data_IF_393012090371
#
_entry.id   IF_393012090371
#
_cell.length_a   1.000
_cell.length_b   1.000
_cell.length_c   1.000
_cell.angle_alpha   90.00
_cell.angle_beta   90.00
_cell.angle_gamma   90.00
#
_symmetry.space_group_name_H-M   'P 1'
#
loop_
_entity.id
_entity.type
_entity.pdbx_description
1 polymer ?
#
# COMPACT_ATOMS: atom_id res chain seq x y z
N UNK A 1 -7.44 -15.28 15.87
CA UNK A 1 -7.50 -13.72 16.36
C UNK A 1 -5.46 -14.38 16.85
N UNK A 2 -5.05 -13.79 16.61
CA UNK A 2 -3.16 -13.52 16.99
C UNK A 2 -3.11 -12.62 18.28
N UNK A 3 -3.01 -13.21 19.11
CA UNK A 3 -2.61 -12.26 20.25
C UNK A 3 -1.40 -11.50 20.80
N UNK A 4 -0.08 -11.74 19.74
CA UNK A 4 0.82 -11.25 19.44
C UNK A 4 1.35 -9.76 18.97
N UNK A 5 -0.17 -10.33 17.63
CA UNK A 5 -0.15 -9.46 16.68
C UNK A 5 -1.16 -8.27 17.43
N UNK A 6 -2.28 -8.60 18.21
CA UNK A 6 -2.95 -7.53 18.62
C UNK A 6 -2.28 -6.54 19.86
N UNK A 7 -1.52 -7.08 20.66
CA UNK A 7 -0.97 -6.96 21.35
C UNK A 7 0.28 -5.92 21.46
N UNK A 8 0.94 -6.25 20.09
CA UNK A 8 1.62 -5.19 19.27
C UNK A 8 0.90 -3.84 18.93
N UNK A 9 0.05 -4.27 17.75
CA UNK A 9 -0.78 -3.35 17.53
C UNK A 9 -1.23 -2.37 18.56
N UNK A 10 -1.51 -2.09 19.60
CA UNK A 10 -2.30 -2.07 20.80
C UNK A 10 -1.37 -1.12 21.62
N UNK A 11 0.29 -1.83 21.60
CA UNK A 11 1.89 -0.41 21.70
C UNK A 11 2.00 0.07 20.99
N UNK A 12 1.89 -0.17 19.77
CA UNK A 12 1.90 1.25 18.51
C UNK A 12 0.81 2.26 18.90
N UNK A 13 -0.06 1.70 19.17
CA UNK A 13 -1.40 3.00 19.33
C UNK A 13 -1.08 3.65 20.48
N UNK A 14 -0.89 2.96 21.67
CA UNK A 14 -0.46 3.68 23.16
C UNK A 14 0.74 4.96 23.02
N UNK A 15 1.75 4.30 22.02
CA UNK A 15 2.65 5.37 22.01
C UNK A 15 3.12 6.06 21.23
N UNK A 16 1.42 6.40 20.45
CA UNK A 16 0.97 7.96 19.64
C UNK A 16 0.50 8.73 19.60
N UNK A 17 -0.55 7.83 20.81
CA UNK A 17 -1.75 9.02 20.70
C UNK A 17 -1.77 9.87 21.72
N UNK A 18 -1.09 10.20 22.97
CA UNK A 18 -0.56 11.35 23.30
C UNK A 18 -0.13 12.31 22.39
N UNK A 19 0.86 12.27 21.53
CA UNK A 19 1.57 13.13 20.34
C UNK A 19 -0.17 13.51 19.34
N UNK A 20 -0.80 12.85 18.81
CA UNK A 20 -1.73 13.10 18.07
C UNK A 20 -2.78 14.21 19.27
N UNK A 21 -3.55 13.69 20.68
CA UNK A 21 -3.53 14.27 21.03
C UNK A 21 -2.91 15.73 21.59
N UNK A 22 -2.23 16.03 21.39
CA UNK A 22 -1.79 17.81 20.85
C UNK A 22 -1.54 18.03 20.48
N UNK A 23 -1.04 17.71 19.66
CA UNK A 23 -0.96 18.51 18.10
C UNK A 23 -2.04 17.85 17.14
N UNK A 24 -2.95 17.16 17.33
CA UNK A 24 -4.02 17.29 15.97
C UNK A 24 -3.60 16.38 15.04
N UNK A 25 -2.52 15.72 14.80
CA UNK A 25 -1.97 15.02 13.80
C UNK A 25 -1.21 14.21 13.81
N UNK A 26 -0.70 13.43 13.46
CA UNK A 26 0.25 12.25 13.28
C UNK A 26 1.58 12.69 13.21
N UNK A 27 2.76 12.71 13.12
CA UNK A 27 3.75 13.22 12.89
C UNK A 27 4.36 12.71 11.28
N UNK A 28 4.87 13.33 10.54
CA UNK A 28 5.32 13.13 8.83
C UNK A 28 6.18 12.10 8.82
N UNK A 29 6.72 11.81 8.02
CA UNK A 29 7.90 10.73 7.38
C UNK A 29 8.47 11.39 6.37
N UNK A 30 9.53 10.69 6.19
CA UNK A 30 10.17 10.94 4.64
C UNK A 30 10.57 10.22 3.81
N UNK A 31 9.40 9.76 3.59
CA UNK A 31 9.06 8.36 2.44
C UNK A 31 9.87 7.35 2.34
N UNK A 32 10.24 6.57 3.67
CA UNK A 32 11.51 5.66 3.78
C UNK A 32 13.02 5.87 2.89
N UNK A 33 13.02 5.32 1.98
CA UNK A 33 14.85 5.00 1.59
C UNK A 33 14.71 6.29 0.36
N UNK A 34 13.45 6.89 -0.24
CA UNK A 34 13.30 8.39 -0.91
C UNK A 34 13.77 9.75 -0.39
N UNK A 35 13.83 9.51 1.48
CA UNK A 35 14.17 10.92 1.82
C UNK A 35 13.00 12.14 0.72
N UNK A 36 12.13 12.43 0.35
CA UNK A 36 11.38 12.91 0.22
C UNK A 36 10.30 13.69 1.87
N UNK A 37 10.12 14.93 1.91
CA UNK A 37 9.61 15.46 2.53
C UNK A 37 8.16 15.81 2.97
N UNK A 38 7.42 14.43 3.36
CA UNK A 38 6.40 14.69 3.18
C UNK A 38 5.36 14.93 4.29
N UNK A 39 3.94 15.59 3.85
CA UNK A 39 2.84 16.03 4.82
C UNK A 39 2.73 15.37 5.98
N UNK A 40 2.01 15.41 7.38
CA UNK A 40 1.35 14.61 7.90
C UNK A 40 -0.32 13.63 7.55
N UNK A 41 -0.76 14.11 6.69
CA UNK A 41 -1.83 13.87 6.19
C UNK A 41 -1.73 11.98 5.80
N UNK A 42 -0.53 11.05 5.33
CA UNK A 42 -0.97 9.86 5.00
C UNK A 42 -0.33 8.78 6.67
N UNK A 43 0.79 9.38 6.94
CA UNK A 43 0.37 8.75 8.18
C UNK A 43 -1.02 9.06 9.68
N UNK A 44 -1.21 10.21 9.78
CA UNK A 44 -2.62 10.69 10.18
C UNK A 44 -4.16 9.60 9.92
N UNK A 45 -4.19 9.64 8.29
CA UNK A 45 -4.93 8.41 7.81
C UNK A 45 -4.59 6.95 8.32
N UNK A 46 -3.35 6.36 8.42
CA UNK A 46 -3.14 5.15 8.99
C UNK A 46 -3.34 5.30 10.31
N UNK A 47 -2.85 5.86 11.30
CA UNK A 47 -3.22 5.83 12.39
C UNK A 47 -4.67 5.92 12.68
N UNK A 48 -5.52 6.68 11.84
CA UNK A 48 -6.93 6.70 11.75
C UNK A 48 -7.95 5.34 11.85
N UNK A 49 -7.19 4.43 10.89
CA UNK A 49 -7.71 3.48 10.72
C UNK A 49 -7.44 2.38 11.68
N UNK A 50 -6.08 2.49 12.58
CA UNK A 50 -5.56 1.39 13.61
C UNK A 50 -6.97 2.48 14.67
N UNK A 51 -6.60 3.39 15.32
CA UNK A 51 -7.54 3.64 16.08
C UNK A 51 -9.18 3.33 16.07
N UNK A 52 -9.77 3.70 15.02
CA UNK A 52 -10.93 2.90 14.59
C UNK A 52 -11.35 1.87 14.77
N UNK A 53 -10.45 0.75 13.98
CA UNK A 53 -10.42 -0.51 14.66
C UNK A 53 -10.41 -1.07 16.12
N UNK A 54 -9.58 -0.74 16.77
CA UNK A 54 -9.27 -1.01 18.20
C UNK A 54 -10.11 -0.48 19.04
N UNK A 55 -10.79 0.56 18.81
CA UNK A 55 -12.22 1.33 19.38
C UNK A 55 -13.37 -0.03 18.75
N UNK A 56 -13.54 0.16 17.50
CA UNK A 56 -14.85 -0.67 17.06
C UNK A 56 -14.87 -2.25 18.26
N UNK A 57 -12.96 -2.77 18.17
CA UNK A 57 -12.83 -3.88 18.12
C UNK A 57 -12.86 -4.09 19.57
N UNK A 58 -12.07 -3.59 20.49
CA UNK A 58 -11.66 -3.56 22.09
C UNK A 58 -12.55 -2.89 22.92
N UNK A 59 -13.29 -1.92 22.11
CA UNK A 59 -13.94 -0.59 23.40
C UNK A 59 -13.27 0.33 23.86
N UNK A 60 -11.87 0.56 23.26
CA UNK A 60 -10.75 1.59 23.22
C UNK A 60 -11.21 2.57 23.80
N UNK A 61 -12.17 3.47 24.19
CA UNK A 61 -12.34 4.96 24.63
C UNK A 61 -11.44 5.51 24.86
N UNK A 62 -10.03 5.51 25.34
CA UNK A 62 -8.80 5.98 25.12
C UNK A 62 -8.33 6.70 24.08
N UNK A 63 -9.42 6.13 22.55
CA UNK A 63 -8.55 6.99 21.60
C UNK A 63 -9.59 7.72 21.17
N UNK A 64 -10.70 8.41 21.55
CA UNK A 64 -11.78 9.06 21.13
C UNK A 64 -11.43 10.25 20.70
N UNK A 65 -10.27 11.06 21.40
CA UNK A 65 -10.22 11.99 21.32
C UNK A 65 -9.24 12.16 19.78
N UNK A 66 -8.35 11.44 20.09
CA UNK A 66 -7.44 11.32 18.61
C UNK A 66 -8.08 11.10 17.47
N UNK A 67 -8.84 10.07 17.46
CA UNK A 67 -10.01 10.08 16.49
C UNK A 67 -10.48 11.21 15.86
N UNK A 68 -11.16 12.07 17.32
CA UNK A 68 -11.62 12.98 16.36
C UNK A 68 -10.68 14.31 15.68
N UNK A 69 -9.33 14.27 16.40
CA UNK A 69 -8.81 15.08 15.91
C UNK A 69 -8.48 14.54 14.75
N UNK A 70 -7.57 13.48 14.61
CA UNK A 70 -7.23 13.22 13.25
C UNK A 70 -8.61 13.45 11.76
N UNK A 71 -9.62 12.86 12.44
CA UNK A 71 -10.76 13.38 11.72
C UNK A 71 -10.76 14.65 11.36
N UNK A 72 -10.90 15.41 12.21
CA UNK A 72 -11.07 17.03 11.73
C UNK A 72 -9.55 17.37 11.19
N UNK A 73 -8.29 16.76 10.88
CA UNK A 73 -7.43 16.96 10.20
C UNK A 73 -7.45 16.77 8.55
N UNK A 74 -7.72 15.27 8.74
CA UNK A 74 -8.03 14.91 7.54
C UNK A 74 -9.20 15.49 6.65
N UNK A 75 -9.95 15.97 7.54
CA UNK A 75 -11.04 16.91 6.79
C UNK A 75 -10.79 18.27 6.02
N UNK A 76 -9.54 19.04 6.68
CA UNK A 76 -9.38 20.41 6.27
C UNK A 76 -8.89 20.43 4.92
N UNK A 77 -9.96 21.49 4.24
CA UNK A 77 -9.83 21.57 3.04
C UNK A 77 -8.30 22.13 3.10
N UNK A 78 -7.79 22.77 3.21
CA UNK A 78 -6.37 23.41 3.24
C UNK A 78 -5.04 22.07 3.30
N UNK A 79 -5.57 20.60 3.44
CA UNK A 79 -4.78 19.31 2.86
C UNK A 79 -5.32 19.01 1.69
N UNK A 80 -6.04 19.77 1.01
CA UNK A 80 -6.32 19.67 -0.62
C UNK A 80 -6.18 20.43 -1.72
N UNK A 81 -6.38 20.16 -3.17
CA UNK A 81 -6.60 21.06 -4.20
C UNK A 81 -7.57 21.15 -4.36
N UNK A 82 -8.22 22.38 -4.98
CA UNK A 82 -9.39 22.54 -5.28
C UNK A 82 -10.34 21.69 -5.99
N UNK A 83 -9.16 20.45 -6.83
CA UNK A 83 -9.34 19.44 -7.31
C UNK A 83 -9.90 18.11 -6.70
N UNK A 84 -9.70 18.18 -5.51
CA UNK A 84 -9.59 16.94 -4.47
C UNK A 84 -8.06 16.30 -3.96
N UNK A 85 -7.31 16.77 -4.94
CA UNK A 85 -6.36 15.46 -4.65
C UNK A 85 -5.87 16.17 -3.83
N UNK A 86 -4.61 15.25 -2.83
CA UNK A 86 -4.25 15.37 -1.23
C UNK A 86 -2.66 15.82 -1.37
N UNK A 87 -2.14 16.45 -0.73
CA UNK A 87 -1.26 17.19 -0.47
C UNK A 87 -0.11 16.38 0.70
N UNK A 88 0.59 15.73 -0.37
CA UNK A 88 1.03 14.47 0.34
C UNK A 88 2.60 14.85 0.85
N UNK A 89 3.30 15.89 -0.09
CA UNK A 89 4.95 16.25 -0.34
C UNK A 89 4.47 17.49 -0.21
N UNK A 90 5.87 18.02 0.20
CA UNK A 90 6.27 19.70 0.29
C UNK A 90 7.57 19.34 -0.84
N UNK A 91 8.07 18.46 -2.08
CA UNK A 91 9.07 18.88 -2.66
C UNK A 91 8.80 19.37 -3.88
N UNK A 92 9.54 20.64 -4.51
CA UNK A 92 9.09 21.40 -5.60
C UNK A 92 9.52 20.31 -7.15
N UNK A 93 10.00 19.74 -7.13
CA UNK A 93 10.52 18.64 -8.56
C UNK A 93 9.50 17.31 -8.40
N UNK A 94 8.88 16.84 -8.00
CA UNK A 94 8.17 15.83 -8.00
C UNK A 94 6.32 16.44 -7.60
N UNK A 95 5.92 15.94 -8.03
CA UNK A 95 4.24 15.53 -7.76
C UNK A 95 4.18 15.46 -6.34
N UNK A 96 3.62 16.39 -5.67
CA UNK A 96 2.74 16.48 -4.00
C UNK A 96 1.87 15.32 -3.35
N UNK A 97 1.47 15.10 -4.44
CA UNK A 97 0.61 13.93 -4.15
C UNK A 97 0.52 12.47 -3.68
N UNK A 98 2.30 12.27 -4.16
CA UNK A 98 3.25 10.72 -4.10
C UNK A 98 2.26 9.89 -4.85
N UNK A 99 2.64 10.15 -5.83
CA UNK A 99 1.56 9.26 -7.38
C UNK A 99 0.15 9.00 -6.82
N UNK A 100 -0.57 7.47 -7.54
CA UNK A 100 -1.57 7.43 -7.13
C UNK A 100 -1.94 6.86 -5.85
N UNK A 101 -0.32 6.50 -4.96
CA UNK A 101 -0.69 5.65 -4.07
C UNK A 101 -0.61 6.61 -2.55
N UNK A 102 -0.81 7.69 -2.82
CA UNK A 102 -0.82 8.85 -1.80
C UNK A 102 -2.41 9.10 -1.67
N UNK A 103 -3.08 9.63 -2.89
CA UNK A 103 -4.69 9.38 -2.57
C UNK A 103 -5.46 8.52 -2.43
N UNK A 104 -5.03 6.91 -3.19
CA UNK A 104 -5.06 5.65 -2.38
C UNK A 104 -5.20 5.37 -0.36
N UNK A 105 -3.95 5.85 0.15
CA UNK A 105 -4.04 5.95 1.01
C UNK A 105 -4.92 6.84 2.45
N UNK A 106 -5.33 8.07 1.73
CA UNK A 106 -5.89 8.64 2.37
C UNK A 106 -7.22 8.58 1.62
N UNK A 107 -7.83 8.16 0.90
CA UNK A 107 -9.49 7.38 0.78
C UNK A 107 -9.34 6.39 1.40
N UNK A 108 -8.84 5.56 1.59
CA UNK A 108 -8.60 4.33 1.76
C UNK A 108 -9.11 4.21 3.77
N UNK A 109 -8.81 5.39 4.43
CA UNK A 109 -9.15 6.02 5.94
C UNK A 109 -10.43 6.65 5.78
N UNK A 110 -10.60 7.48 5.04
CA UNK A 110 -12.50 7.86 4.50
C UNK A 110 -13.59 6.48 4.46
N UNK A 111 -12.99 5.67 3.72
CA UNK A 111 -13.70 4.53 3.36
C UNK A 111 -14.50 3.58 4.84
N UNK A 112 -12.42 3.70 5.33
CA UNK A 112 -12.72 2.78 6.46
C UNK A 112 -13.64 3.14 7.10
N UNK A 113 -13.93 5.06 7.78
CA UNK A 113 -14.69 5.58 8.72
C UNK A 113 -16.14 5.39 8.60
N UNK A 114 -16.43 5.09 7.17
CA UNK A 114 -17.59 5.47 6.50
C UNK A 114 -18.22 3.72 6.79
N UNK A 115 -17.29 2.91 6.74
CA UNK A 115 -18.01 1.44 7.09
C UNK A 115 -18.50 1.37 8.88
N UNK A 116 -17.48 2.50 9.55
CA UNK A 116 -17.89 2.09 11.09
C UNK A 116 -19.14 3.46 11.12
N UNK A 117 -19.17 4.30 10.82
CA UNK A 117 -20.45 5.48 10.85
C UNK A 117 -21.53 5.32 10.15
N UNK A 118 -21.24 4.99 8.86
CA UNK A 118 -22.40 5.06 7.97
C UNK A 118 -22.92 6.06 7.68
N UNK A 119 -21.97 7.41 7.69
CA UNK A 119 -22.04 8.76 7.50
C UNK A 119 -21.14 8.78 5.88
N UNK A 120 -22.34 9.04 5.16
CA UNK A 120 -21.95 9.59 3.56
C UNK A 120 -21.05 10.01 3.33
N UNK A 121 -20.91 11.51 3.74
CA UNK A 121 -20.32 12.17 3.89
C UNK A 121 -18.42 11.72 3.04
N UNK A 122 -18.37 10.86 3.99
CA UNK A 122 -16.98 10.13 4.57
C UNK A 122 -16.80 9.16 2.94
N UNK A 123 -17.49 8.65 2.50
CA UNK A 123 -17.51 7.79 1.02
C UNK A 123 -17.29 8.89 0.45
N UNK A 124 -17.80 9.92 0.08
CA UNK A 124 -18.30 10.74 -0.86
C UNK A 124 -16.81 11.46 -0.93
N UNK A 125 -16.34 12.25 0.43
CA UNK A 125 -14.90 12.72 0.09
C UNK A 125 -13.74 11.34 -0.17
N UNK A 126 -14.11 10.04 -0.05
CA UNK A 126 -13.15 8.92 -0.63
C UNK A 126 -13.23 8.94 -1.98
N UNK A 127 -14.55 9.55 -2.42
CA UNK A 127 -14.50 8.85 -4.16
C UNK A 127 -14.40 10.47 -4.61
N UNK A 128 -14.17 12.08 -4.25
CA UNK A 128 -13.40 13.25 -4.27
C UNK A 128 -12.01 13.24 -4.57
N UNK A 129 -11.53 12.48 -3.63
CA UNK A 129 -9.97 12.49 -3.81
C UNK A 129 -9.63 11.30 -4.57
N UNK A 130 -10.34 10.17 -4.95
CA UNK A 130 -9.79 9.07 -5.81
C UNK A 130 -10.41 10.17 -7.36
N UNK A 131 -11.36 10.52 -7.38
CA UNK A 131 -11.73 10.94 -8.95
C UNK A 131 -10.71 12.17 -9.32
N UNK A 132 -10.16 12.49 -8.39
CA UNK A 132 -8.78 13.71 -8.45
C UNK A 132 -7.88 13.39 -9.84
N UNK A 133 -7.72 12.05 -10.04
CA UNK A 133 -6.80 11.83 -10.77
C UNK A 133 -7.24 11.59 -12.09
N UNK A 134 -6.77 11.25 -13.32
CA UNK A 134 -6.99 11.44 -14.70
C UNK A 134 -6.61 9.67 -15.06
N UNK A 135 -7.60 9.19 -15.78
CA UNK A 135 -7.10 7.91 -16.30
C UNK A 135 -6.99 7.77 -18.06
N UNK A 136 -6.05 7.08 -18.88
CA UNK A 136 -5.33 6.96 -19.69
C UNK A 136 -5.84 5.39 -20.61
N UNK A 137 -6.86 5.88 -21.56
CA UNK A 137 -8.08 4.72 -22.04
C UNK A 137 -6.69 4.05 -23.27
N UNK A 138 -5.79 4.64 -23.83
CA UNK A 138 -4.62 4.22 -24.55
C UNK A 138 -4.34 2.80 -23.84
N UNK A 139 -3.06 3.37 -22.62
CA UNK A 139 -2.57 3.00 -21.67
C UNK A 139 -3.33 2.00 -20.87
N UNK A 140 -4.66 2.10 -20.34
CA UNK A 140 -5.46 1.51 -19.18
C UNK A 140 -4.71 1.58 -18.17
N UNK A 141 -4.58 2.56 -17.48
CA UNK A 141 -3.50 3.47 -16.57
C UNK A 141 -4.03 4.71 -16.20
N UNK A 142 -3.62 4.96 -14.84
CA UNK A 142 -4.20 6.34 -14.37
C UNK A 142 -3.08 7.24 -14.53
N UNK A 143 -3.00 8.35 -14.46
CA UNK A 143 -1.94 9.51 -14.31
C UNK A 143 -2.03 10.44 -12.95
N UNK A 144 -0.53 10.87 -12.88
CA UNK A 144 -0.56 11.82 -11.35
C UNK A 144 -1.27 13.10 -11.64
N UNK A 145 -2.20 13.37 -10.79
CA UNK A 145 -2.53 14.84 -10.76
C UNK A 145 -2.14 15.28 -9.62
N UNK A 146 -1.84 16.41 -9.58
CA UNK A 146 -1.14 17.14 -7.79
C UNK A 146 -2.35 18.08 -7.80
N UNK A 147 -2.14 18.45 -6.88
CA UNK A 147 -2.98 19.45 -6.17
C UNK A 147 -3.12 20.66 -6.83
N UNK A 148 -2.42 21.32 -7.81
CA UNK A 148 -2.71 22.35 -8.57
C UNK A 148 -3.32 21.84 -9.78
N UNK A 149 -3.72 20.55 -9.90
CA UNK A 149 -4.19 20.36 -11.58
C UNK A 149 -3.10 19.80 -12.41
N UNK A 150 -1.58 20.25 -12.06
CA UNK A 150 -0.77 19.53 -12.86
C UNK A 150 -0.60 18.21 -13.01
N UNK A 151 -0.56 17.71 -14.35
CA UNK A 151 -0.58 16.47 -14.60
C UNK A 151 0.67 15.90 -15.69
N UNK A 152 1.27 15.16 -14.60
CA UNK A 152 2.88 14.10 -14.46
C UNK A 152 3.08 13.29 -15.39
N UNK A 153 1.89 12.87 -15.53
CA UNK A 153 1.85 11.65 -16.75
C UNK A 153 1.32 10.42 -16.37
N UNK A 154 1.49 9.20 -17.14
CA UNK A 154 1.06 7.99 -16.59
C UNK A 154 2.17 7.53 -15.42
N UNK A 155 1.38 7.02 -14.70
CA UNK A 155 2.41 6.49 -12.84
C UNK A 155 2.63 5.08 -13.65
N UNK A 156 3.39 4.85 -13.84
CA UNK A 156 4.19 3.52 -14.25
C UNK A 156 4.74 2.41 -13.38
N UNK A 157 4.54 3.05 -12.07
CA UNK A 157 4.73 2.51 -10.62
C UNK A 157 3.92 1.49 -10.67
N UNK A 158 4.11 -0.35 -10.29
CA UNK A 158 3.21 -0.87 -10.56
C UNK A 158 2.18 -1.00 -9.37
N UNK A 159 2.78 -0.70 -7.76
CA UNK A 159 2.40 -1.39 -6.87
C UNK A 159 1.02 -0.27 -6.80
N UNK A 160 1.28 1.03 -7.47
CA UNK A 160 0.41 2.34 -7.31
C UNK A 160 -0.75 2.13 -8.00
N UNK A 161 -0.20 1.66 -8.96
CA UNK A 161 -1.63 1.38 -9.54
C UNK A 161 -2.36 0.25 -9.60
N UNK A 162 -1.73 -1.01 -8.91
CA UNK A 162 -2.39 -1.82 -8.26
C UNK A 162 -3.69 -1.05 -6.92
N UNK A 163 -2.52 -0.43 -6.20
CA UNK A 163 -2.97 -0.08 -4.87
C UNK A 163 -4.43 1.17 -4.66
N UNK A 164 -4.16 1.88 -6.21
CA UNK A 164 -5.15 2.69 -6.27
C UNK A 164 -6.83 1.92 -6.98
N UNK A 165 -6.13 1.24 -7.48
CA UNK A 165 -7.19 0.00 -8.18
C UNK A 165 -8.22 -0.48 -7.28
N UNK A 166 -7.23 -1.27 -6.12
CA UNK A 166 -7.94 -1.89 -4.94
C UNK A 166 -8.71 -0.79 -4.12
N UNK A 167 -8.38 0.17 -3.92
CA UNK A 167 -9.25 1.22 -2.92
C UNK A 167 -10.20 1.78 -3.81
N UNK A 168 -10.25 1.86 -4.98
CA UNK A 168 -11.12 2.38 -5.91
C UNK A 168 -12.53 0.68 -5.87
N UNK A 169 -11.45 -0.17 -6.45
CA UNK A 169 -12.71 -1.39 -5.89
C UNK A 169 -13.85 -1.80 -4.23
N UNK A 170 -12.80 -0.91 -3.13
CA UNK A 170 -13.14 -0.99 -1.98
C UNK A 170 -14.01 0.10 -1.65
N UNK A 171 -13.91 1.59 -2.61
CA UNK A 171 -15.07 2.15 -2.79
C UNK A 171 -16.11 2.08 -3.25
N UNK A 172 -15.85 1.69 -4.88
CA UNK A 172 -17.37 1.28 -5.05
C UNK A 172 -17.69 0.27 -4.42
N UNK A 173 -17.39 -0.69 -3.87
CA UNK A 173 -17.87 -2.02 -2.88
C UNK A 173 -18.85 -1.64 -1.73
N UNK A 174 -18.26 -0.88 -1.17
CA UNK A 174 -18.98 -0.44 -0.02
C UNK A 174 -19.88 1.07 -0.31
N UNK A 175 -19.96 1.95 -1.37
CA UNK A 175 -20.38 2.78 -1.60
C UNK A 175 -21.81 2.95 -1.98
N UNK A 176 -22.01 1.32 -2.49
CA UNK A 176 -23.18 0.85 -3.76
C UNK A 176 -24.20 1.36 -3.47
N UNK A 177 -25.04 1.91 -3.96
CA UNK A 177 -26.28 2.89 -3.79
C UNK A 177 -26.06 3.95 -2.90
N UNK A 178 -25.38 4.79 -2.48
CA UNK A 178 -24.83 5.50 -2.01
C UNK A 178 -23.99 6.54 -2.79
N UNK A 179 -23.50 6.30 -3.98
CA UNK A 179 -22.77 6.84 -4.62
C UNK A 179 -22.80 7.24 -6.22
N UNK A 180 -23.04 8.52 -6.60
CA UNK A 180 -23.79 8.95 -7.73
C UNK A 180 -22.29 9.04 -8.47
N UNK A 181 -22.56 8.80 -9.98
CA UNK A 181 -21.44 8.87 -10.74
C UNK A 181 -19.98 8.26 -10.72
N UNK A 182 -20.12 7.27 -9.90
CA UNK A 182 -19.08 6.34 -9.85
C UNK A 182 -19.25 5.47 -11.23
N UNK A 183 -19.75 5.47 -12.74
CA UNK A 183 -19.98 5.22 -13.60
C UNK A 183 -18.60 5.00 -14.14
N UNK A 184 -17.94 6.17 -13.90
CA UNK A 184 -16.38 6.56 -14.56
C UNK A 184 -15.37 5.48 -13.94
N UNK A 185 -15.71 5.65 -12.67
CA UNK A 185 -14.23 4.55 -12.21
C UNK A 185 -14.61 3.03 -12.29
N UNK A 186 -15.62 2.62 -12.17
CA UNK A 186 -16.16 1.10 -12.62
C UNK A 186 -15.66 0.99 -13.96
N UNK A 187 -15.64 1.74 -15.45
CA UNK A 187 -15.23 1.19 -16.50
C UNK A 187 -13.36 1.49 -16.15
N UNK A 188 -13.03 2.70 -15.41
CA UNK A 188 -11.69 2.49 -15.35
C UNK A 188 -10.97 1.15 -15.08
N UNK A 189 -11.29 0.74 -13.80
CA UNK A 189 -11.27 -0.59 -13.53
C UNK A 189 -11.13 -1.65 -13.71
N UNK A 190 -12.31 -1.80 -14.80
CA UNK A 190 -12.57 -2.36 -16.06
C UNK A 190 -11.78 -2.72 -16.45
N UNK A 191 -11.61 -1.70 -17.40
CA UNK A 191 -10.59 -1.88 -18.83
C UNK A 191 -8.70 -1.70 -17.81
N UNK A 192 -8.32 -1.47 -16.78
CA UNK A 192 -7.49 -1.89 -15.64
C UNK A 192 -6.98 -3.07 -15.44
N UNK A 193 -8.32 -4.09 -14.95
CA UNK A 193 -8.18 -5.15 -14.90
C UNK A 193 -8.08 -6.25 -16.21
N UNK A 194 -8.48 -5.91 -17.05
CA UNK A 194 -8.49 -6.67 -18.57
C UNK A 194 -6.97 -6.24 -18.93
N UNK A 195 -6.30 -5.43 -18.59
CA UNK A 195 -4.73 -5.21 -18.70
C UNK A 195 -3.81 -5.69 -18.61
N UNK A 196 -4.65 -5.79 -16.87
CA UNK A 196 -3.12 -6.55 -15.49
C UNK A 196 -2.15 -7.42 -15.77
N UNK A 197 -2.78 -8.49 -16.88
CA UNK A 197 -2.19 -9.98 -16.90
C UNK A 197 -1.19 -9.43 -17.69
N UNK A 198 -1.29 -8.40 -18.51
CA UNK A 198 -0.56 -8.08 -19.51
C UNK A 198 0.11 -6.75 -19.24
N UNK A 199 0.27 -6.35 -17.87
CA UNK A 199 1.25 -4.94 -17.42
C UNK A 199 2.17 -5.56 -16.45
N UNK A 200 1.86 -6.35 -15.67
CA UNK A 200 2.29 -7.06 -15.36
C UNK A 200 3.23 -7.96 -15.43
N UNK A 201 4.96 -8.02 -14.89
CA UNK A 201 5.77 -8.57 -14.75
C UNK A 201 6.63 -9.30 -13.58
N UNK A 202 6.97 -10.58 -14.30
CA UNK A 202 7.60 -11.28 -12.96
C UNK A 202 8.76 -11.89 -14.10
N UNK A 203 9.59 -12.00 -13.00
CA UNK A 203 10.67 -12.75 -13.12
C UNK A 203 10.96 -14.13 -13.23
N UNK A 204 11.79 -15.03 -13.35
CA UNK A 204 11.69 -16.69 -13.50
C UNK A 204 11.16 -17.19 -11.88
N UNK A 205 11.99 -16.28 -11.22
CA UNK A 205 11.77 -16.48 -9.62
C UNK A 205 10.37 -16.23 -8.86
N UNK A 206 9.79 -15.58 -9.56
CA UNK A 206 8.37 -15.15 -9.03
C UNK A 206 8.42 -13.64 -8.71
N UNK A 207 9.70 -13.18 -8.65
CA UNK A 207 9.61 -11.29 -7.90
C UNK A 207 8.76 -10.85 -9.04
N UNK A 208 7.98 -10.02 -8.46
CA UNK A 208 7.00 -8.49 -9.31
C UNK A 208 8.47 -7.57 -9.73
N UNK A 209 8.24 -6.99 -11.69
CA UNK A 209 8.95 -5.83 -12.00
C UNK A 209 8.29 -4.95 -11.51
N UNK A 210 9.00 -3.57 -10.75
CA UNK A 210 8.65 -2.53 -10.13
C UNK A 210 8.11 -1.64 -11.32
N UNK A 211 8.00 -1.58 -12.62
CA UNK A 211 7.84 -0.72 -13.63
C UNK A 211 6.65 -1.19 -14.46
N UNK A 212 5.17 -1.73 -14.60
CA UNK A 212 4.27 -1.73 -15.28
C UNK A 212 4.44 -1.29 -17.01
N UNK A 213 4.29 -1.92 -17.55
CA UNK A 213 4.25 -2.59 -19.16
C UNK A 213 3.71 -1.25 -19.64
N UNK A 214 3.73 -0.24 -20.72
CA UNK A 214 2.72 0.69 -21.55
C UNK A 214 2.66 -0.38 -22.63
N UNK A 215 1.79 0.22 -23.13
CA UNK A 215 1.38 -0.57 -24.77
C UNK A 215 2.00 0.16 -26.00
N UNK A 216 2.03 1.52 -25.66
CA UNK A 216 2.33 2.91 -27.21
C UNK A 216 4.00 2.54 -27.71
N UNK A 217 4.73 1.85 -27.00
CA UNK A 217 6.27 2.34 -27.51
C UNK A 217 6.96 0.56 -27.81
N UNK A 218 6.94 0.12 -28.60
CA UNK A 218 7.79 -1.38 -29.03
C UNK A 218 9.32 -1.00 -28.58
N UNK A 219 10.17 -0.21 -28.68
CA UNK A 219 11.20 0.29 -28.37
C UNK A 219 11.93 0.50 -27.02
N UNK A 220 10.46 0.96 -25.91
CA UNK A 220 10.64 0.99 -25.05
C UNK A 220 10.42 -0.78 -24.19
N UNK A 221 9.05 -1.23 -25.31
CA UNK A 221 9.28 -2.43 -24.49
C UNK A 221 10.37 -3.52 -24.36
N UNK A 222 11.16 -3.22 -25.66
CA UNK A 222 12.71 -4.06 -26.02
C UNK A 222 13.45 -3.61 -24.73
N UNK A 223 13.85 -2.39 -25.24
CA UNK A 223 14.56 -1.87 -23.94
C UNK A 223 14.53 -1.96 -22.56
N UNK A 224 13.01 -2.55 -22.15
CA UNK A 224 12.97 -3.14 -20.53
C UNK A 224 13.08 -4.66 -20.61
N UNK A 225 12.92 -5.04 -21.37
CA UNK A 225 13.37 -6.66 -21.55
C UNK A 225 14.33 -6.58 -21.34
N UNK A 226 15.90 -6.11 -21.91
CA UNK A 226 17.34 -6.31 -21.39
C UNK A 226 17.33 -5.48 -20.27
N UNK A 227 16.81 -4.71 -19.93
CA UNK A 227 17.41 -3.66 -18.38
C UNK A 227 16.52 -5.35 -17.52
N UNK A 228 15.65 -5.94 -17.68
CA UNK A 228 14.44 -6.87 -17.06
C UNK A 228 15.99 -7.89 -16.86
N UNK A 229 16.58 -8.57 -17.89
CA UNK A 229 17.31 -9.50 -17.52
C UNK A 229 18.87 -8.87 -17.35
N UNK A 230 19.06 -7.97 -17.41
CA UNK A 230 20.14 -6.94 -16.35
C UNK A 230 20.25 -7.13 -14.63
N UNK A 231 18.83 -6.74 -14.38
CA UNK A 231 18.57 -6.30 -13.24
C UNK A 231 18.64 -8.25 -12.69
N UNK A 232 17.67 -8.78 -13.49
CA UNK A 232 17.40 -10.13 -12.96
C UNK A 232 19.07 -10.91 -12.56
N UNK A 233 20.05 -11.20 -13.78
CA UNK A 233 21.07 -11.55 -13.52
C UNK A 233 22.34 -10.78 -12.05
N UNK A 234 21.87 -9.59 -12.18
CA UNK A 234 22.65 -8.72 -11.54
C UNK A 234 22.48 -9.26 -9.74
N UNK A 235 21.21 -9.28 -9.55
CA UNK A 235 20.26 -9.65 -8.83
C UNK A 235 20.75 -10.90 -7.93
N UNK A 236 20.89 -12.09 -9.22
CA UNK A 236 21.11 -13.17 -8.58
C UNK A 236 22.53 -13.67 -8.24
N UNK A 237 23.60 -12.88 -8.60
CA UNK A 237 25.16 -12.58 -8.56
C UNK A 237 25.22 -11.61 -6.98
N UNK A 238 24.50 -10.60 -6.72
CA UNK A 238 24.44 -9.63 -5.70
C UNK A 238 25.47 -8.94 -5.51
N UNK A 239 25.62 -8.33 -7.23
CA UNK A 239 27.06 -7.72 -7.33
C UNK A 239 27.17 -6.15 -6.84
N UNK A 240 26.44 -5.37 -6.09
CA UNK A 240 25.84 -4.36 -5.75
C UNK A 240 25.95 -3.61 -6.74
N UNK A 241 25.45 -3.71 -7.88
CA UNK A 241 25.42 -2.31 -9.03
C UNK A 241 23.97 -2.04 -8.97
N UNK A 242 23.92 -1.05 -9.78
CA UNK A 242 22.89 -0.51 -10.23
C UNK A 242 21.50 -1.34 -10.32
N UNK A 243 21.66 -2.02 -11.03
CA UNK A 243 20.88 -3.11 -11.60
C UNK A 243 20.49 -4.26 -10.76
N UNK A 244 21.43 -4.58 -9.58
CA UNK A 244 21.15 -5.13 -7.95
C UNK A 244 20.32 -4.17 -7.28
N UNK A 245 20.98 -2.80 -6.88
CA UNK A 245 19.99 -2.24 -6.08
C UNK A 245 18.09 -2.04 -7.08
N UNK A 246 18.34 -1.96 -7.78
CA UNK A 246 16.60 -1.97 -8.39
C UNK A 246 16.56 -3.21 -8.30
N UNK A 247 17.24 -4.12 -8.65
CA UNK A 247 16.46 -5.78 -8.25
C UNK A 247 15.86 -6.04 -6.94
N UNK A 248 17.06 -5.52 -5.56
CA UNK A 248 16.53 -5.29 -4.59
C UNK A 248 15.35 -4.31 -3.76
N UNK A 249 15.42 -3.17 -4.52
CA UNK A 249 13.99 -2.68 -4.64
C UNK A 249 12.61 -3.51 -4.75
N UNK A 250 12.46 -4.27 -6.06
CA UNK A 250 11.77 -5.20 -6.47
C UNK A 250 11.67 -6.43 -5.70
N UNK A 251 12.50 -6.92 -4.80
CA UNK A 251 12.30 -8.41 -3.66
C UNK A 251 11.83 -7.25 -2.57
N UNK A 252 11.93 -6.13 -1.91
CA UNK A 252 11.64 -5.58 -1.15
C UNK A 252 10.02 -5.00 -0.99
N UNK A 253 10.02 -4.83 -2.29
CA UNK A 253 8.33 -4.51 -2.25
C UNK A 253 7.37 -5.72 -2.85
N UNK A 254 8.03 -6.71 -3.09
CA UNK A 254 7.30 -8.13 -3.48
C UNK A 254 6.02 -8.29 -2.77
N UNK A 255 6.09 -8.24 -1.27
CA UNK A 255 4.56 -8.58 -0.22
C UNK A 255 3.68 -7.09 0.13
N UNK A 256 4.52 -6.20 -0.12
CA UNK A 256 3.41 -4.65 -0.49
C UNK A 256 2.70 -5.26 -1.79
N UNK A 257 3.38 -5.02 -3.08
CA UNK A 257 2.44 -5.48 -4.04
C UNK A 257 1.06 -6.72 -4.49
N UNK A 258 1.77 -7.60 -3.39
CA UNK A 258 0.78 -8.67 -3.32
C UNK A 258 -0.29 -8.54 -2.07
N UNK A 259 0.05 -7.89 -1.29
CA UNK A 259 -0.83 -7.15 -0.43
C UNK A 259 -2.42 -6.45 -1.40
N UNK A 260 -1.44 -5.66 -2.21
CA UNK A 260 -2.43 -4.88 -3.48
C UNK A 260 -3.13 -5.97 -3.96
N UNK A 261 -2.78 -6.86 -4.32
CA UNK A 261 -3.12 -8.01 -5.31
C UNK A 261 -3.96 -9.12 -4.34
N UNK A 262 -3.90 -8.88 -2.93
CA UNK A 262 -4.76 -9.34 -2.07
C UNK A 262 -6.14 -9.02 -1.48
N UNK A 263 -5.47 -7.60 -1.83
CA UNK A 263 -7.27 -6.50 -1.62
C UNK A 263 -7.86 -6.75 -2.89
N UNK A 264 -7.57 -6.73 -3.98
CA UNK A 264 -8.40 -7.02 -5.72
C UNK A 264 -8.95 -8.29 -5.36
N UNK A 265 -8.37 -9.52 -4.97
CA UNK A 265 -8.73 -10.24 -4.80
C UNK A 265 -9.88 -10.73 -3.74
N UNK A 266 -10.22 -9.83 -3.18
CA UNK A 266 -11.54 -9.91 -2.08
C UNK A 266 -12.71 -9.79 -3.19
N UNK A 267 -12.87 -8.20 -4.34
CA UNK A 267 -13.79 -7.89 -4.92
C UNK A 267 -13.53 -8.23 -6.40
N UNK A 268 -12.32 -8.73 -6.48
CA UNK A 268 -12.15 -9.76 -7.88
C UNK A 268 -11.93 -10.97 -8.14
N UNK A 269 -12.93 -12.30 -7.67
CA UNK A 269 -11.97 -13.25 -6.84
C UNK A 269 -11.57 -14.27 -8.11
N UNK A 270 -12.25 -13.77 -9.35
CA UNK A 270 -12.43 -14.92 -10.51
C UNK A 270 -11.42 -14.43 -11.68
N UNK A 271 -10.44 -13.12 -11.44
CA UNK A 271 -9.29 -12.63 -12.42
C UNK A 271 -8.58 -13.98 -12.70
N UNK A 272 -8.49 -14.24 -13.57
CA UNK A 272 -7.54 -15.65 -13.95
C UNK A 272 -6.28 -15.08 -13.70
N UNK A 273 -5.68 -14.16 -13.32
CA UNK A 273 -4.09 -13.52 -13.54
C UNK A 273 -4.00 -14.60 -12.00
N UNK A 274 -4.91 -14.83 -11.13
CA UNK A 274 -4.37 -15.40 -9.76
C UNK A 274 -4.34 -16.64 -9.74
N UNK A 275 -4.82 -17.55 -11.16
CA UNK A 275 -4.49 -18.75 -11.17
C UNK A 275 -3.47 -18.93 -12.14
N UNK A 276 -2.83 -17.93 -12.28
CA UNK A 276 -1.47 -17.92 -13.22
C UNK A 276 -0.81 -18.28 -12.71
N UNK A 277 0.42 -19.23 -13.77
CA UNK A 277 1.64 -20.27 -12.75
C UNK A 277 2.11 -19.12 -11.93
N UNK A 278 2.83 -17.79 -12.67
CA UNK A 278 4.03 -16.78 -12.72
C UNK A 278 3.23 -16.15 -11.19
N UNK A 279 1.99 -16.03 -11.05
CA UNK A 279 1.49 -14.89 -10.19
C UNK A 279 1.39 -16.26 -8.91
N UNK A 280 1.31 -17.06 -9.09
CA UNK A 280 1.24 -18.70 -7.30
C UNK A 280 2.37 -18.13 -7.42
N UNK A 281 3.31 -18.28 -8.35
CA UNK A 281 5.06 -18.59 -7.83
C UNK A 281 5.37 -17.26 -7.16
N UNK A 282 4.68 -16.21 -7.15
CA UNK A 282 5.17 -14.88 -6.55
C UNK A 282 4.41 -15.16 -5.46
N UNK A 283 3.36 -15.06 -5.26
CA UNK A 283 2.61 -15.57 -3.78
C UNK A 283 3.46 -16.64 -2.59
N UNK A 284 4.02 -17.62 -3.69
CA UNK A 284 4.79 -18.66 -2.63
C UNK A 284 5.86 -17.75 -2.55
N UNK A 285 6.69 -17.34 -2.94
CA UNK A 285 7.54 -16.46 -2.88
C UNK A 285 7.65 -15.29 -1.52
N UNK A 286 6.98 -14.71 -1.46
CA UNK A 286 7.08 -13.76 -0.31
C UNK A 286 6.64 -14.31 0.95
N UNK A 287 6.10 -15.59 1.10
CA UNK A 287 5.10 -16.47 2.10
C UNK A 287 6.45 -17.44 2.69
N UNK A 288 7.44 -18.06 2.00
CA UNK A 288 8.77 -18.47 2.28
C UNK A 288 9.66 -17.85 2.77
N UNK A 289 9.88 -18.64 4.03
CA UNK A 289 10.89 -18.40 4.99
C UNK A 289 12.02 -18.06 4.56
N UNK A 290 13.04 -18.97 3.54
CA UNK A 290 14.36 -18.81 2.89
C UNK A 290 13.84 -16.92 2.31
N UNK A 291 12.91 -16.38 1.46
CA UNK A 291 12.91 -15.53 0.92
C UNK A 291 12.99 -14.39 1.90
N UNK A 292 12.26 -14.61 3.20
CA UNK A 292 11.93 -13.51 4.32
C UNK A 292 13.69 -13.58 4.89
N UNK A 293 14.17 -14.34 5.18
CA UNK A 293 15.74 -14.43 5.87
C UNK A 293 16.49 -13.81 5.01
N UNK A 294 16.45 -14.08 3.83
CA UNK A 294 17.38 -13.19 2.71
C UNK A 294 17.28 -11.70 2.53
N UNK A 295 15.89 -11.37 2.81
CA UNK A 295 15.57 -9.92 2.70
C UNK A 295 16.74 -9.13 3.80
N UNK A 296 16.53 -9.96 5.13
CA UNK A 296 17.16 -9.39 6.11
C UNK A 296 18.56 -9.54 6.07
N UNK A 297 19.39 -10.68 5.31
CA UNK A 297 20.48 -11.23 4.87
C UNK A 297 21.27 -9.94 4.27
N UNK A 298 20.61 -9.56 3.74
CA UNK A 298 20.83 -8.35 2.36
C UNK A 298 20.89 -6.91 3.06
N UNK A 299 20.15 -6.52 3.93
CA UNK A 299 20.05 -5.56 4.75
C UNK A 299 18.71 -4.82 3.72
N UNK A 300 17.91 -4.91 3.45
CA UNK A 300 17.49 -4.91 1.98
C UNK A 300 16.67 -3.54 2.94
N UNK A 301 16.65 -2.07 2.48
CA UNK A 301 16.46 -0.95 2.65
C UNK A 301 14.69 -0.63 2.63
N UNK A 302 14.37 -1.55 1.27
CA UNK A 302 12.82 -1.42 0.49
C UNK A 302 11.47 -2.55 1.46
N UNK A 303 12.53 -3.04 2.90
CA UNK A 303 11.64 -4.54 3.32
C UNK A 303 11.21 -3.88 4.79
N UNK A 304 11.42 -4.82 5.40
CA UNK A 304 11.44 -4.59 6.89
C UNK A 304 11.50 -3.01 7.53
N UNK A 305 12.63 -2.18 7.19
CA UNK A 305 12.73 -0.99 7.43
C UNK A 305 11.73 -0.26 6.87
N UNK A 306 10.68 -0.55 5.84
CA UNK A 306 9.74 0.43 4.80
C UNK A 306 8.47 -0.39 4.35
N UNK A 307 8.59 -1.32 3.71
CA UNK A 307 7.50 -2.40 3.34
C UNK A 307 7.95 -3.33 4.13
N UNK A 308 7.05 -3.23 5.14
CA UNK A 308 7.33 -4.43 6.50
C UNK A 308 6.58 -5.73 6.25
N UNK A 309 7.21 -7.24 5.70
CA UNK A 309 6.46 -8.42 6.23
C UNK A 309 5.78 -8.89 7.09
N UNK A 310 6.13 -7.82 8.36
CA UNK A 310 5.52 -8.19 9.38
C UNK A 310 3.87 -7.48 9.78
N UNK A 311 3.53 -6.37 9.12
CA UNK A 311 2.21 -6.50 8.91
C UNK A 311 1.79 -6.67 7.45
N UNK A 312 2.26 -6.89 6.47
CA UNK A 312 1.89 -7.50 5.16
C UNK A 312 1.78 -9.32 5.18
N UNK A 313 2.10 -10.05 5.87
CA UNK A 313 2.34 -11.26 5.61
C UNK A 313 0.80 -12.20 5.92
N UNK A 314 0.74 -11.56 7.23
CA UNK A 314 -0.64 -12.39 7.95
C UNK A 314 -1.36 -12.50 6.69
N UNK A 315 -2.18 -10.58 6.13
CA UNK A 315 -2.99 -10.52 5.62
C UNK A 315 -2.66 -11.71 4.40
N UNK A 316 -1.87 -11.48 3.40
CA UNK A 316 -1.25 -12.35 1.78
C UNK A 316 -1.41 -13.83 2.29
N UNK A 317 -1.40 -14.32 3.28
CA UNK A 317 -1.65 -16.05 3.53
C UNK A 317 -2.79 -16.29 3.83
N UNK A 318 -3.68 -15.01 4.73
CA UNK A 318 -4.90 -15.31 4.88
C UNK A 318 -5.77 -15.75 3.44
N UNK A 319 -5.80 -14.80 2.45
CA UNK A 319 -6.08 -15.04 0.72
C UNK A 319 -5.59 -15.19 0.00
N UNK A 320 -4.20 -15.47 0.03
CA UNK A 320 -3.59 -16.81 -0.83
C UNK A 320 -2.57 -17.79 -0.26
N UNK A 321 -3.74 -18.66 0.44
CA UNK A 321 -3.89 -20.24 1.05
C UNK A 321 -2.43 -20.78 0.61
N UNK A 322 -1.45 -21.05 0.74
CA UNK A 322 -0.45 -21.88 0.29
C UNK A 322 0.22 -23.10 1.21
N UNK A 323 -0.74 -24.45 0.96
CA UNK A 323 -0.54 -25.28 2.04
C UNK A 323 0.48 -26.35 1.90
N UNK A 324 1.81 -25.75 0.75
CA UNK A 324 2.78 -26.11 0.93
C UNK A 324 3.62 -25.35 1.61
N UNK A 325 3.81 -24.17 2.24
CA UNK A 325 4.48 -23.39 2.78
C UNK A 325 4.77 -23.31 4.05
N UNK A 326 6.08 -23.76 5.09
CA UNK A 326 6.19 -23.51 6.41
C UNK A 326 5.97 -21.96 6.52
N UNK A 327 4.27 -21.74 7.53
CA UNK A 327 4.04 -21.12 8.37
C UNK A 327 5.10 -20.15 9.12
N UNK A 328 4.86 -18.74 8.93
CA UNK A 328 5.91 -17.81 9.85
C UNK A 328 5.00 -17.16 10.73
N UNK A 329 4.96 -17.55 11.87
CA UNK A 329 4.29 -17.11 12.85
C UNK A 329 5.21 -15.33 12.94
N UNK A 330 4.09 -14.72 13.91
CA UNK A 330 4.14 -13.41 13.70
C UNK A 330 5.26 -12.66 14.64
N UNK A 331 5.70 -13.73 15.73
CA UNK A 331 6.79 -13.09 17.13
C UNK A 331 8.30 -13.56 16.21
N UNK A 332 8.07 -14.11 15.72
CA UNK A 332 9.46 -15.03 14.41
C UNK A 332 9.61 -13.09 13.29
N UNK A 333 8.08 -13.21 12.59
CA UNK A 333 8.10 -11.99 11.81
C UNK A 333 8.87 -10.61 12.83
N UNK A 334 8.14 -10.58 13.73
CA UNK A 334 8.98 -9.16 14.66
C UNK A 334 10.16 -9.47 15.17
N UNK A 335 10.68 -10.89 15.67
CA UNK A 335 12.10 -10.98 15.51
C UNK A 335 12.85 -10.52 13.93
N UNK A 336 12.24 -10.86 13.32
CA UNK A 336 13.03 -10.13 11.82
C UNK A 336 13.57 -8.78 11.52
N UNK A 337 11.76 -8.06 11.91
CA UNK A 337 11.80 -6.97 12.02
C UNK A 337 12.76 -5.93 12.75
N UNK A 338 13.01 -6.93 14.18
CA UNK A 338 14.16 -6.17 15.10
C UNK A 338 15.38 -6.00 14.78
N UNK A 339 15.80 -7.63 14.06
CA UNK A 339 16.95 -7.73 13.30
C UNK A 339 17.44 -6.68 12.34
N UNK A 340 16.38 -6.43 11.26
CA UNK A 340 16.53 -5.92 10.05
C UNK A 340 16.87 -4.24 10.57
N UNK A 341 16.22 -3.62 11.43
CA UNK A 341 16.13 -2.42 12.17
C UNK A 341 17.38 -2.20 12.59
N UNK A 342 18.03 -2.91 13.55
CA UNK A 342 19.61 -3.17 14.12
C UNK A 342 19.01 -2.30 15.35
N UNK A 343 20.48 -1.23 15.64
CA UNK A 343 19.92 -0.26 16.62
C UNK A 343 20.38 1.15 16.09
N UNK A 344 20.06 1.15 14.55
CA UNK A 344 19.87 2.18 14.09
C UNK A 344 18.58 3.00 13.77
N UNK A 345 18.15 3.81 14.89
CA UNK A 345 16.85 4.73 13.82
C UNK A 345 17.24 5.28 12.53
N UNK A 346 17.82 4.89 11.54
CA UNK A 346 18.22 5.43 10.23
C UNK A 346 17.05 5.29 9.36
N UNK A 347 16.03 5.10 9.41
CA UNK A 347 15.21 4.85 8.79
C UNK A 347 13.75 5.63 9.12
N UNK A 348 13.08 6.17 8.15
CA UNK A 348 11.40 6.87 8.74
C UNK A 348 10.47 6.15 9.19
N UNK A 349 11.16 6.22 10.83
CA UNK A 349 10.26 5.65 12.18
C UNK A 349 8.89 5.76 11.81
N UNK A 350 8.36 7.06 11.97
CA UNK A 350 7.33 7.73 11.93
C UNK A 350 6.27 7.31 10.98
N UNK A 351 6.59 6.67 9.43
CA UNK A 351 5.67 6.02 8.30
C UNK A 351 5.85 4.49 8.34
N UNK A 352 7.28 3.90 9.23
CA UNK A 352 6.71 2.93 9.39
C UNK A 352 6.33 2.37 10.26
N UNK A 353 6.00 2.55 11.37
CA UNK A 353 5.11 2.73 12.63
C UNK A 353 3.35 2.59 12.45
N UNK A 354 3.31 3.93 11.39
CA UNK A 354 2.34 3.98 11.26
C UNK A 354 1.87 2.81 10.28
N UNK A 355 2.77 2.33 9.24
CA UNK A 355 2.11 1.60 8.23
C UNK A 355 1.32 0.18 9.29
N UNK A 356 1.83 -0.06 10.28
CA UNK A 356 1.25 -1.18 11.10
C UNK A 356 -0.24 -1.36 11.11
N UNK A 357 -1.35 -0.30 9.91
CA UNK A 357 -2.27 -0.16 9.93
C UNK A 357 -2.51 -1.44 8.66
N UNK A 358 -1.77 -1.98 7.97
CA UNK A 358 -2.14 -2.98 6.69
C UNK A 358 -2.29 -4.54 7.94
N UNK A 359 -1.81 -4.68 9.16
CA UNK A 359 -2.28 -5.55 10.11
C UNK A 359 -3.78 -5.15 10.39
N UNK A 360 -4.17 -4.15 10.26
CA UNK A 360 -5.85 -4.47 10.49
C UNK A 360 -6.84 -5.15 9.32
N UNK A 361 -6.49 -5.31 8.36
CA UNK A 361 -7.21 -5.91 7.60
C UNK A 361 -6.84 -7.50 7.72
N UNK A 362 -5.82 -8.02 8.02
CA UNK A 362 -5.47 -9.78 8.58
C UNK A 362 -6.48 -9.69 9.80
N UNK A 363 -6.77 -8.85 10.85
CA UNK A 363 -7.06 -9.23 12.19
C UNK A 363 -9.02 -8.76 11.91
N UNK A 364 -9.01 -7.95 10.58
CA UNK A 364 -10.45 -8.11 10.44
C UNK A 364 -10.81 -9.06 9.46
N UNK A 365 -9.80 -9.71 8.78
CA UNK A 365 -9.89 -10.96 8.04
C UNK A 365 -10.50 -12.65 8.88
N UNK A 366 -9.73 -12.51 10.15
CA UNK A 366 -9.58 -13.90 11.07
C UNK A 366 -10.91 -13.62 11.80
N UNK A 367 -11.73 -12.47 11.76
CA UNK A 367 -12.94 -12.41 12.61
C UNK A 367 -14.24 -12.57 11.94
N UNK A 368 -14.24 -13.04 11.30
CA UNK A 368 -15.10 -12.84 9.85
C UNK A 368 -14.76 -14.65 9.95
N UNK A 369 -13.98 -14.98 9.92
CA UNK A 369 -13.96 -16.68 9.83
C UNK A 369 -13.96 -17.44 11.62
N UNK A 370 -14.91 -17.00 12.41
CA UNK A 370 -15.64 -17.21 13.23
C UNK A 370 -16.87 -17.09 13.72
#
# INVERSE_FOLDING_TARGET
MDKSCIAYLMKQADDIVSYICEHSFAPAGMNGPYDNNDTELRNSAHWLIVFLYLKKQFNQNKYDIAITKLLTYLQDEANYGSNGAPLCRKDDNIDNVNGLIGPAWIAEAFIYVYKITGEKKYIKKAQDILCSTVFNPQEKMWEIVDTNGKNWGIDRTLNHQVWYAAICMELLHNGKGVLQGSERLEDEIRQFLDRLPHMLRIYPNGVFMHIALTISNIKYVLKYFIKALARFISGKIENNSKWDEFYQLEEGYLSFDVYGFAIIKQYAPELALFNSKKFVLATKLCQEKKFISKLIRRKNKYSFPYNSPLYEYGFIRNVFKNASIDTIGFDELYNYQKAALGNQEKYDKNTLNARCYEMVRFLESEDNDI
#
